data_IF_590134745745
#
_entry.id   IF_590134745745
#
_cell.length_a   1.000
_cell.length_b   1.000
_cell.length_c   1.000
_cell.angle_alpha   90.00
_cell.angle_beta   90.00
_cell.angle_gamma   90.00
#
_symmetry.space_group_name_H-M   'P 1'
#
loop_
_entity.id
_entity.type
_entity.pdbx_description
1 polymer ?
#
# COMPACT_ATOMS: atom_id res chain seq x y z
N UNK A 1 22.40 14.97 0.37
CA UNK A 1 21.95 15.29 -0.47
C UNK A 1 21.13 13.37 -0.30
N UNK A 2 20.91 13.18 0.57
CA UNK A 2 20.36 11.39 0.96
C UNK A 2 19.34 11.46 1.26
N UNK A 3 18.94 13.19 1.53
CA UNK A 3 16.92 12.93 2.32
C UNK A 3 16.21 12.79 1.57
N UNK A 4 16.31 12.46 0.14
CA UNK A 4 14.84 12.56 -0.87
C UNK A 4 14.12 11.55 -0.82
N UNK A 5 14.07 10.31 0.15
CA UNK A 5 13.45 9.43 -0.39
C UNK A 5 12.86 8.74 1.14
N UNK A 6 12.99 9.68 2.17
CA UNK A 6 11.98 9.42 3.32
C UNK A 6 10.43 10.09 3.62
N UNK A 7 9.69 9.00 3.33
CA UNK A 7 8.54 9.58 4.11
C UNK A 7 7.68 11.33 3.78
N UNK A 8 7.30 11.63 2.64
CA UNK A 8 6.68 12.83 2.45
C UNK A 8 6.07 13.46 3.45
N UNK A 9 5.69 12.86 4.56
CA UNK A 9 4.38 12.98 6.04
C UNK A 9 5.39 13.45 6.75
N UNK A 10 6.28 13.11 7.38
CA UNK A 10 7.74 13.32 8.13
C UNK A 10 8.57 14.72 7.65
N UNK A 11 8.67 14.36 6.47
CA UNK A 11 9.40 15.64 5.60
C UNK A 11 8.56 17.12 5.75
N UNK A 12 6.98 17.18 5.63
CA UNK A 12 6.53 17.91 5.87
C UNK A 12 7.09 18.65 7.21
N UNK A 13 6.22 17.76 8.21
CA UNK A 13 6.48 18.66 9.78
C UNK A 13 8.18 18.95 9.84
N UNK A 14 9.10 18.09 9.20
CA UNK A 14 10.32 18.20 9.73
C UNK A 14 10.64 19.47 8.75
N UNK A 15 10.01 19.94 7.94
CA UNK A 15 10.34 21.16 7.24
C UNK A 15 10.16 22.47 7.74
N UNK A 16 9.72 22.27 8.96
CA UNK A 16 8.40 23.62 9.54
C UNK A 16 9.87 23.72 10.67
N UNK A 17 10.56 22.51 11.06
CA UNK A 17 11.44 23.14 12.15
C UNK A 17 13.15 23.71 11.47
N UNK A 18 13.70 24.52 11.68
CA UNK A 18 14.76 24.77 12.01
C UNK A 18 15.90 24.29 11.78
N UNK A 19 17.16 24.17 10.91
CA UNK A 19 18.25 23.37 10.94
C UNK A 19 18.87 23.32 12.38
N UNK A 20 19.69 24.85 12.99
CA UNK A 20 20.16 24.69 14.13
C UNK A 20 19.28 23.75 15.55
N UNK A 21 17.70 23.95 14.81
CA UNK A 21 17.12 23.29 16.00
C UNK A 21 17.37 21.47 15.93
N UNK A 22 17.44 20.86 14.57
CA UNK A 22 17.21 19.67 14.26
C UNK A 22 18.20 19.50 14.77
N UNK A 23 19.68 19.78 14.40
CA UNK A 23 20.86 19.42 14.35
C UNK A 23 21.27 18.88 16.05
N UNK A 24 20.41 19.53 17.16
CA UNK A 24 20.35 19.94 18.41
C UNK A 24 19.13 18.32 19.18
N UNK A 25 18.56 17.82 18.24
CA UNK A 25 17.28 16.67 18.56
C UNK A 25 17.96 15.90 17.98
N UNK A 26 17.58 14.63 18.88
CA UNK A 26 17.42 12.87 18.61
C UNK A 26 16.37 12.58 17.66
N UNK A 27 16.17 11.89 16.29
CA UNK A 27 15.35 11.56 15.64
C UNK A 27 15.01 10.70 15.71
N UNK A 28 14.13 9.45 16.54
CA UNK A 28 13.24 8.41 16.86
C UNK A 28 12.50 8.30 15.31
N UNK A 29 12.81 7.37 14.74
CA UNK A 29 11.91 6.82 13.31
C UNK A 29 10.72 5.93 13.98
N UNK A 30 9.59 6.16 14.17
CA UNK A 30 8.24 5.42 14.94
C UNK A 30 7.89 4.57 12.88
N UNK A 31 7.96 3.30 12.44
CA UNK A 31 7.44 2.68 11.55
C UNK A 31 5.90 2.25 11.89
N UNK A 32 5.53 1.95 10.51
CA UNK A 32 4.62 1.64 10.60
C UNK A 32 4.04 0.36 10.90
N UNK A 33 3.10 -0.22 11.81
CA UNK A 33 2.96 -1.29 12.53
C UNK A 33 2.31 -2.54 11.23
N UNK A 34 3.09 -3.68 11.40
CA UNK A 34 2.40 -4.69 10.74
C UNK A 34 1.12 -5.51 11.10
N UNK A 35 0.61 -5.82 10.40
CA UNK A 35 -0.85 -6.30 10.42
C UNK A 35 -1.01 -7.62 11.89
N UNK A 36 0.13 -8.01 11.99
CA UNK A 36 0.04 -9.07 12.78
C UNK A 36 0.72 -8.01 14.02
N UNK A 37 1.48 -7.44 13.98
CA UNK A 37 1.66 -6.23 15.40
C UNK A 37 0.32 -6.09 15.87
N UNK A 38 -0.49 -5.20 14.80
CA UNK A 38 -2.00 -4.44 15.33
C UNK A 38 -2.24 -5.81 15.66
N UNK A 39 -2.27 -6.40 15.46
CA UNK A 39 -3.38 -7.98 16.00
C UNK A 39 -2.91 -7.99 17.75
N UNK A 40 -2.08 -8.53 17.92
CA UNK A 40 -1.11 -8.36 19.40
C UNK A 40 -1.70 -6.96 20.41
N UNK A 41 -1.08 -6.15 19.22
CA UNK A 41 -1.55 -4.67 20.18
C UNK A 41 -3.37 -4.63 20.75
N UNK A 42 -4.42 -5.17 19.89
CA UNK A 42 -5.23 -5.07 19.60
C UNK A 42 -5.95 -6.20 21.02
N UNK A 43 -5.18 -7.10 20.84
CA UNK A 43 -5.73 -8.40 21.70
C UNK A 43 -5.24 -8.30 22.99
N UNK A 44 -4.23 -7.47 22.82
CA UNK A 44 -3.27 -7.62 24.60
C UNK A 44 -3.72 -6.54 25.62
N UNK A 45 -3.90 -5.30 24.74
CA UNK A 45 -4.18 -4.02 25.56
C UNK A 45 -5.04 -3.84 24.63
N UNK A 46 -5.48 -2.75 23.66
CA UNK A 46 -6.85 -2.33 23.32
C UNK A 46 -8.19 -2.84 23.42
N UNK A 47 -8.33 -3.63 23.68
CA UNK A 47 -9.33 -4.47 24.28
C UNK A 47 -9.48 -4.38 25.33
N UNK A 48 -8.58 -5.24 25.93
CA UNK A 48 -8.86 -4.89 27.46
C UNK A 48 -9.21 -3.68 28.19
N UNK A 49 -8.12 -2.57 27.42
CA UNK A 49 -8.48 -1.35 27.75
C UNK A 49 -9.51 -0.38 27.90
N UNK A 50 -10.13 -0.97 26.36
CA UNK A 50 -11.96 -0.48 26.18
C UNK A 50 -12.83 -1.24 27.13
N UNK A 51 -12.48 -2.12 27.69
CA UNK A 51 -13.63 -3.32 28.26
C UNK A 51 -13.78 -2.26 29.68
N UNK A 52 -12.21 -2.09 30.18
CA UNK A 52 -12.13 -1.23 31.71
C UNK A 52 -12.86 -0.19 31.25
N UNK A 53 -13.03 0.56 30.16
CA UNK A 53 -12.76 2.04 30.38
C UNK A 53 -14.68 2.33 30.03
N UNK A 54 -14.83 1.14 29.91
CA UNK A 54 -16.52 1.31 29.10
C UNK A 54 -17.24 0.45 30.69
N UNK A 55 -16.25 0.18 32.27
CA UNK A 55 -17.12 -0.14 32.89
C UNK A 55 -17.35 -1.77 32.69
N UNK A 56 -17.02 -2.58 31.87
CA UNK A 56 -17.17 -3.99 31.37
C UNK A 56 -16.42 -4.80 32.84
N UNK A 57 -16.65 -6.03 32.49
CA UNK A 57 -15.37 -7.31 32.81
C UNK A 57 -15.12 -7.70 31.73
N UNK A 58 -13.67 -8.54 31.58
CA UNK A 58 -13.01 -9.19 30.46
C UNK A 58 -13.87 -10.16 29.92
N UNK A 59 -14.76 -10.81 30.90
CA UNK A 59 -15.81 -11.93 30.86
C UNK A 59 -17.22 -11.43 29.91
N UNK A 60 -17.38 -10.26 29.97
CA UNK A 60 -18.68 -9.59 29.16
C UNK A 60 -18.57 -9.28 27.85
N UNK A 61 -17.58 -9.34 26.93
CA UNK A 61 -17.17 -9.17 25.77
C UNK A 61 -16.01 -10.27 25.49
N UNK A 62 -16.08 -10.93 24.04
CA UNK A 62 -15.17 -11.89 24.06
C UNK A 62 -14.92 -11.19 22.09
N UNK A 63 -13.87 -11.46 21.83
CA UNK A 63 -13.14 -11.12 20.59
C UNK A 63 -12.71 -12.37 19.93
N UNK A 64 -13.14 -13.02 18.67
CA UNK A 64 -12.21 -14.24 18.01
C UNK A 64 -10.96 -13.34 17.33
N UNK A 65 -9.84 -14.19 17.35
CA UNK A 65 -8.71 -13.97 16.94
C UNK A 65 -9.25 -13.25 15.18
N UNK A 66 -10.26 -13.88 14.37
CA UNK A 66 -10.22 -13.79 13.20
C UNK A 66 -11.13 -12.48 12.81
N UNK A 67 -11.83 -12.20 13.88
CA UNK A 67 -12.62 -10.85 14.06
C UNK A 67 -11.73 -9.59 14.29
N UNK A 68 -10.86 -9.82 14.80
CA UNK A 68 -9.49 -8.90 15.32
C UNK A 68 -9.14 -8.42 13.98
N UNK A 69 -8.83 -9.77 12.97
CA UNK A 69 -7.86 -9.21 11.87
C UNK A 69 -8.36 -8.63 10.85
N UNK A 70 -10.17 -8.95 10.88
CA UNK A 70 -10.94 -8.43 10.36
C UNK A 70 -11.06 -6.81 10.25
N UNK A 71 -11.51 -6.86 11.49
CA UNK A 71 -11.33 -5.01 11.70
C UNK A 71 -9.98 -4.26 11.03
N UNK A 72 -8.85 -5.13 11.33
CA UNK A 72 -7.90 -4.69 10.98
C UNK A 72 -8.06 -4.32 9.66
N UNK A 73 -8.11 -5.86 8.92
CA UNK A 73 -7.97 -5.59 7.51
C UNK A 73 -8.79 -4.89 6.60
N UNK A 74 -10.56 -4.67 7.45
CA UNK A 74 -11.35 -3.82 6.40
C UNK A 74 -12.39 -2.60 7.06
N UNK A 75 -11.77 -2.34 8.51
CA UNK A 75 -12.41 -1.07 8.81
C UNK A 75 -11.24 -0.42 9.49
N UNK A 76 -10.21 -0.57 8.91
CA UNK A 76 -9.22 0.57 9.15
C UNK A 76 -8.18 0.78 8.35
N UNK A 77 -7.38 1.34 7.80
CA UNK A 77 -6.29 2.08 7.06
C UNK A 77 -5.67 3.40 7.92
N UNK A 78 -4.33 2.87 8.35
CA UNK A 78 -3.32 3.40 9.00
C UNK A 78 -2.33 2.85 9.47
N UNK A 79 -0.99 3.87 9.20
CA UNK A 79 0.19 3.33 10.07
C UNK A 79 0.24 2.66 11.29
N UNK A 80 -0.42 3.46 12.26
CA UNK A 80 -0.72 3.14 13.76
C UNK A 80 -1.55 2.20 14.11
N UNK A 81 -2.29 2.66 15.17
CA UNK A 81 -3.19 1.69 15.73
C UNK A 81 -4.35 2.54 16.37
N UNK A 82 -4.44 3.90 16.28
CA UNK A 82 -5.46 4.59 16.90
C UNK A 82 -6.75 4.81 16.14
N UNK A 83 -7.19 4.56 15.16
CA UNK A 83 -8.21 4.29 13.84
C UNK A 83 -8.70 2.79 14.61
N UNK A 84 -8.02 1.32 14.88
CA UNK A 84 -8.21 0.46 15.43
C UNK A 84 -9.25 0.61 16.86
N UNK A 85 -8.05 1.29 17.44
CA UNK A 85 -8.84 1.65 19.27
C UNK A 85 -10.29 1.78 18.88
N UNK A 86 -10.35 3.23 18.25
CA UNK A 86 -11.19 3.84 17.80
C UNK A 86 -12.70 2.64 17.59
N UNK A 87 -12.52 1.65 16.40
CA UNK A 87 -13.34 0.97 16.00
C UNK A 87 -13.84 -0.62 17.27
N UNK A 88 -12.70 -0.40 18.01
CA UNK A 88 -12.99 -1.26 19.06
C UNK A 88 -13.64 -0.65 20.31
N UNK A 89 -13.26 0.68 20.43
CA UNK A 89 -14.18 1.15 21.61
C UNK A 89 -15.64 1.38 21.16
N UNK A 90 -15.93 1.51 20.24
CA UNK A 90 -17.00 1.37 19.02
C UNK A 90 -17.67 0.08 19.04
N UNK A 91 -17.40 -1.07 18.90
CA UNK A 91 -17.63 -2.22 19.02
C UNK A 91 -17.82 -2.84 20.79
N UNK A 92 -17.39 -1.60 21.41
CA UNK A 92 -17.73 -2.31 23.16
C UNK A 92 -18.07 -1.35 23.55
N UNK A 93 -19.21 -0.21 23.15
CA UNK A 93 -19.97 0.68 23.58
C UNK A 93 -21.23 0.05 23.08
N UNK A 94 -21.04 -0.63 21.75
CA UNK A 94 -22.90 -0.94 21.46
C UNK A 94 -22.67 -2.69 22.36
N UNK A 95 -22.03 -3.35 22.95
CA UNK A 95 -22.00 -4.77 23.70
C UNK A 95 -22.34 -3.85 24.71
N UNK A 96 -21.94 -2.86 25.25
CA UNK A 96 -22.78 -2.34 26.64
C UNK A 96 -24.26 -2.39 26.44
N UNK A 97 -24.68 -1.62 25.58
CA UNK A 97 -25.89 -1.54 25.03
C UNK A 97 -26.75 -2.73 25.10
N UNK A 98 -26.21 -3.93 24.36
CA UNK A 98 -26.75 -4.97 24.60
C UNK A 98 -26.66 -5.65 25.93
N UNK A 99 -25.58 -5.73 26.52
CA UNK A 99 -25.32 -6.57 27.88
C UNK A 99 -27.10 -5.43 28.47
N UNK A 100 -26.87 -4.21 28.68
CA UNK A 100 -27.89 -3.39 29.33
C UNK A 100 -29.00 -3.65 29.19
N UNK A 101 -29.80 -4.15 27.13
CA UNK A 101 -30.72 -4.55 27.43
C UNK A 101 -31.36 -6.08 27.75
N UNK A 102 -30.04 -6.89 27.90
CA UNK A 102 -29.96 -8.25 28.83
C UNK A 102 -30.62 -8.43 30.39
N UNK A 103 -30.60 -7.29 30.52
CA UNK A 103 -30.56 -7.18 32.22
C UNK A 103 -29.41 -7.06 33.15
N UNK A 104 -28.05 -7.14 32.35
CA UNK A 104 -26.94 -7.27 33.32
C UNK A 104 -26.30 -6.23 34.22
N UNK A 105 -27.32 -5.12 33.62
CA UNK A 105 -26.97 -3.76 34.24
C UNK A 105 -28.44 -3.27 34.74
N UNK A 106 -28.65 -2.54 35.71
CA UNK A 106 -29.86 -2.16 36.31
C UNK A 106 -29.70 -0.80 35.70
N UNK A 107 -30.87 0.07 35.85
CA UNK A 107 -31.61 1.25 35.52
C UNK A 107 -30.29 1.83 36.09
N UNK A 108 -29.81 2.13 37.15
CA UNK A 108 -28.73 3.10 37.68
C UNK A 108 -27.36 2.73 37.62
N UNK A 109 -27.67 1.76 36.52
CA UNK A 109 -25.82 1.99 36.39
C UNK A 109 -25.82 0.60 37.04
N UNK A 110 -25.80 -0.35 38.21
CA UNK A 110 -25.45 -1.10 39.08
C UNK A 110 -25.78 -2.60 38.20
N UNK A 111 -24.42 -3.52 38.32
CA UNK A 111 -24.38 -4.47 37.59
C UNK A 111 -24.95 -5.87 38.57
N UNK A 112 -25.93 -5.89 37.49
CA UNK A 112 -27.40 -7.16 38.15
C UNK A 112 -25.78 -8.71 38.67
N UNK A 113 -25.31 -8.86 39.44
CA UNK A 113 -24.59 -10.24 39.33
C UNK A 113 -25.59 -12.01 39.61
N UNK A 114 -26.72 -11.72 39.54
CA UNK A 114 -27.41 -12.51 38.90
C UNK A 114 -27.46 -13.45 37.31
N UNK A 115 -27.88 -11.79 36.55
CA UNK A 115 -27.59 -12.10 35.26
C UNK A 115 -26.25 -12.50 34.26
N UNK A 116 -26.40 -13.39 33.63
CA UNK A 116 -24.80 -14.15 33.31
C UNK A 116 -24.85 -13.97 32.04
N UNK A 117 -24.06 -12.70 31.19
CA UNK A 117 -24.26 -13.02 29.68
C UNK A 117 -22.93 -12.43 29.03
N UNK A 118 -22.25 -12.80 28.11
CA UNK A 118 -21.36 -12.28 27.09
C UNK A 118 -21.55 -12.55 25.51
N UNK A 119 -20.99 -10.94 25.22
CA UNK A 119 -21.53 -10.86 24.00
C UNK A 119 -20.44 -11.02 23.33
N UNK A 120 -20.43 -12.16 22.21
CA UNK A 120 -19.70 -12.74 21.14
C UNK A 120 -19.20 -11.55 20.03
N UNK A 121 -18.05 -11.08 19.52
CA UNK A 121 -18.03 -10.58 18.46
C UNK A 121 -17.16 -11.84 17.43
N UNK A 122 -17.68 -11.93 16.38
CA UNK A 122 -17.17 -12.60 15.22
C UNK A 122 -17.40 -11.94 13.94
N UNK A 123 -16.86 -12.52 13.09
CA UNK A 123 -17.44 -12.17 11.41
C UNK A 123 -18.51 -12.11 11.46
N UNK A 124 -19.72 -13.07 11.58
CA UNK A 124 -20.77 -13.24 11.61
C UNK A 124 -21.76 -11.58 11.83
N UNK A 125 -21.35 -11.60 12.88
CA UNK A 125 -21.84 -10.06 13.75
C UNK A 125 -21.45 -8.60 13.09
N UNK A 126 -20.02 -8.57 12.91
CA UNK A 126 -19.30 -7.40 12.88
C UNK A 126 -19.79 -6.00 12.21
N UNK A 127 -20.84 -6.50 11.24
CA UNK A 127 -21.33 -5.79 10.59
C UNK A 127 -22.28 -4.87 11.35
N UNK A 128 -23.15 -5.63 12.40
CA UNK A 128 -24.16 -5.42 13.11
C UNK A 128 -23.06 -3.85 14.28
N UNK A 129 -22.55 -4.43 14.69
CA UNK A 129 -21.43 -3.30 14.93
C UNK A 129 -20.43 -1.88 14.53
N UNK A 130 -20.00 -2.23 13.57
CA UNK A 130 -19.20 -1.49 12.43
C UNK A 130 -19.90 -0.60 11.22
N UNK A 131 -20.47 -1.31 10.91
CA UNK A 131 -21.73 -1.29 9.69
C UNK A 131 -20.38 -2.33 8.53
N UNK A 132 -21.14 -1.58 6.89
CA UNK A 132 -20.04 -2.14 5.63
C UNK A 132 -19.00 -2.33 6.39
N UNK A 133 -18.06 -3.11 5.37
CA UNK A 133 -16.84 -3.11 5.08
C UNK A 133 -16.45 -1.96 4.28
N UNK A 134 -15.42 -1.18 4.82
CA UNK A 134 -14.33 -0.07 4.34
C UNK A 134 -13.84 0.02 3.18
N UNK A 135 -13.04 -1.11 3.57
CA UNK A 135 -11.93 -1.14 2.98
C UNK A 135 -12.18 -2.77 2.34
N UNK A 136 -11.49 -2.63 1.07
CA UNK A 136 -11.17 -4.28 0.76
C UNK A 136 -10.15 -4.06 0.47
N UNK A 137 -9.00 -5.28 0.79
CA UNK A 137 -7.59 -5.55 -0.16
C UNK A 137 -7.53 -5.50 -1.20
N UNK A 138 -6.86 -4.79 -1.85
CA UNK A 138 -7.01 -5.42 -3.41
C UNK A 138 -5.69 -6.75 -3.62
N UNK A 139 -6.44 -6.49 -4.75
CA UNK A 139 -5.94 -8.08 -5.06
C UNK A 139 -4.95 -8.11 -5.99
N UNK A 140 -4.23 -9.15 -6.57
CA UNK A 140 -3.46 -9.06 -7.65
C UNK A 140 -4.65 -9.27 -9.09
N UNK A 141 -4.36 -9.30 -9.77
CA UNK A 141 -4.77 -9.28 -11.29
C UNK A 141 -5.41 -10.83 -11.43
N UNK A 142 -5.95 -11.34 -11.71
CA UNK A 142 -6.21 -12.42 -11.43
C UNK A 142 -5.30 -13.36 -13.25
N UNK A 143 -5.02 -12.82 -13.87
CA UNK A 143 -4.21 -12.87 -15.39
C UNK A 143 -3.47 -11.74 -15.65
N UNK A 144 -2.60 -12.01 -16.33
CA UNK A 144 -1.43 -11.46 -17.06
C UNK A 144 -2.02 -10.54 -17.93
N UNK A 145 -1.80 -9.30 -18.03
CA UNK A 145 -2.76 -8.19 -19.04
C UNK A 145 -1.57 -6.91 -19.93
N UNK A 146 -2.07 -6.39 -20.77
CA UNK A 146 -1.58 -5.53 -21.24
C UNK A 146 -1.58 -4.40 -21.52
N UNK A 147 -0.23 -3.65 -20.63
CA UNK A 147 -0.23 -2.06 -20.25
C UNK A 147 -0.73 -2.22 -19.33
N UNK A 148 -0.77 -3.42 -18.39
CA UNK A 148 -1.53 -3.19 -16.94
C UNK A 148 -0.33 -3.59 -16.23
N UNK A 149 0.13 -2.89 -15.14
CA UNK A 149 1.62 -2.75 -14.39
C UNK A 149 0.99 -2.67 -12.72
N UNK A 150 1.48 -3.58 -11.78
CA UNK A 150 1.11 -3.14 -10.44
C UNK A 150 2.71 -2.49 -10.18
N UNK A 151 2.58 -1.13 -9.55
CA UNK A 151 3.48 -0.67 -8.58
C UNK A 151 3.35 -0.16 -7.15
N UNK A 152 4.46 -0.10 -6.63
CA UNK A 152 4.15 -0.21 -5.10
C UNK A 152 4.36 1.56 -4.33
N UNK A 153 3.58 2.16 -3.88
CA UNK A 153 3.46 3.39 -3.63
C UNK A 153 3.88 3.31 -1.69
N UNK A 154 4.01 4.33 -1.23
CA UNK A 154 4.00 4.89 0.45
C UNK A 154 2.85 5.75 0.48
N UNK A 155 2.21 5.80 1.27
CA UNK A 155 0.89 6.79 2.31
C UNK A 155 1.21 6.99 3.37
N UNK A 156 0.60 8.21 4.01
CA UNK A 156 0.67 8.31 5.28
C UNK A 156 -0.57 7.40 6.19
N UNK A 157 -1.03 6.49 5.67
CA UNK A 157 -1.65 5.46 6.24
C UNK A 157 -1.09 4.04 5.92
N UNK A 158 0.18 3.82 5.56
CA UNK A 158 1.30 3.12 5.16
C UNK A 158 0.78 3.06 3.44
N UNK A 159 1.80 1.21 3.16
CA UNK A 159 1.73 0.98 1.68
C UNK A 159 0.68 1.06 1.23
N UNK A 160 0.68 1.26 0.22
CA UNK A 160 -0.57 0.69 -1.14
C UNK A 160 -0.23 0.01 -2.56
N UNK A 161 -0.78 -0.68 -3.34
CA UNK A 161 -0.35 -0.64 -4.41
C UNK A 161 -1.13 -0.24 -5.57
N UNK A 162 -0.24 0.49 -6.62
CA UNK A 162 -0.88 1.24 -7.71
C UNK A 162 -0.73 0.45 -8.98
N UNK A 163 -1.81 0.44 -9.35
CA UNK A 163 -2.14 -0.44 -10.97
C UNK A 163 -1.61 1.35 -11.78
N UNK A 164 -1.47 0.85 -12.68
CA UNK A 164 -0.75 1.97 -14.01
C UNK A 164 -1.17 1.26 -15.29
N UNK A 165 -1.77 1.85 -15.94
CA UNK A 165 -2.55 1.64 -17.24
C UNK A 165 -2.08 2.69 -18.24
N UNK A 166 -1.71 1.58 -18.79
CA UNK A 166 -1.28 2.60 -20.33
C UNK A 166 -2.18 1.91 -21.62
N UNK A 167 -2.24 2.64 -22.55
CA UNK A 167 -2.94 2.23 -23.93
C UNK A 167 -2.63 2.93 -25.15
N UNK A 168 -2.19 2.29 -26.26
CA UNK A 168 -1.89 3.22 -27.05
C UNK A 168 -3.26 3.63 -28.58
N UNK A 169 -3.46 3.98 -28.94
CA UNK A 169 -4.09 4.14 -30.12
C UNK A 169 -3.88 4.79 -31.44
N UNK A 170 -4.14 5.22 -32.92
CA UNK A 170 -3.88 5.75 -33.52
C UNK A 170 -3.71 7.43 -33.32
N UNK A 171 -3.21 8.35 -33.49
CA UNK A 171 -2.86 9.91 -33.20
C UNK A 171 -1.14 10.34 -33.89
N UNK A 172 -0.69 10.94 -33.24
CA UNK A 172 0.50 11.92 -33.80
C UNK A 172 1.34 11.91 -33.07
N UNK A 173 1.31 10.99 -31.56
CA UNK A 173 2.64 11.28 -30.82
C UNK A 173 2.35 11.81 -29.63
N UNK A 174 1.03 12.34 -29.60
CA UNK A 174 0.45 12.37 -28.05
C UNK A 174 0.48 12.01 -26.89
N UNK A 175 1.28 12.42 -25.68
CA UNK A 175 0.93 11.40 -24.20
C UNK A 175 0.06 12.05 -23.33
N UNK A 176 -0.67 11.27 -23.39
CA UNK A 176 -2.08 11.73 -22.25
C UNK A 176 -1.91 11.20 -20.84
N UNK A 177 -1.67 12.27 -19.82
CA UNK A 177 -1.66 11.72 -18.71
C UNK A 177 -2.77 11.76 -17.38
N UNK A 178 -3.64 10.88 -16.99
CA UNK A 178 -4.59 11.06 -16.26
C UNK A 178 -4.58 10.37 -14.79
N UNK A 179 -4.87 10.77 -13.61
CA UNK A 179 -5.02 9.91 -12.54
C UNK A 179 -4.74 11.14 -11.23
N UNK A 180 -4.26 12.27 -11.28
CA UNK A 180 -4.57 12.83 -10.08
C UNK A 180 -2.80 12.97 -10.21
N UNK A 181 -1.91 13.17 -10.78
CA UNK A 181 -0.19 13.21 -10.31
C UNK A 181 0.25 14.44 -10.62
N UNK A 182 1.14 14.21 -9.68
CA UNK A 182 2.00 15.53 -9.14
C UNK A 182 3.41 15.68 -10.44
N UNK A 183 4.11 16.52 -10.43
CA UNK A 183 4.92 17.00 -11.14
C UNK A 183 5.68 15.81 -11.24
N UNK A 184 6.26 15.37 -10.11
CA UNK A 184 7.61 14.84 -10.37
C UNK A 184 7.14 13.27 -11.03
N UNK A 185 5.93 12.82 -10.35
CA UNK A 185 5.28 11.67 -11.48
C UNK A 185 4.97 12.07 -12.41
N UNK A 186 4.48 12.83 -13.19
CA UNK A 186 4.31 13.41 -14.37
C UNK A 186 5.98 13.41 -15.15
N UNK A 187 7.12 14.01 -14.86
CA UNK A 187 8.01 13.75 -15.16
C UNK A 187 8.57 12.74 -15.18
N UNK A 188 8.95 11.74 -14.54
CA UNK A 188 8.82 10.01 -14.68
C UNK A 188 8.22 9.89 -15.06
N UNK A 189 6.73 9.82 -15.81
CA UNK A 189 6.26 9.04 -16.92
C UNK A 189 7.11 9.52 -18.24
N UNK A 190 6.82 10.88 -18.23
CA UNK A 190 7.75 11.50 -19.71
C UNK A 190 9.51 10.74 -19.57
N UNK A 191 10.05 10.55 -18.64
CA UNK A 191 11.49 9.57 -18.55
C UNK A 191 11.09 8.56 -18.97
N UNK A 192 9.86 7.87 -18.81
CA UNK A 192 9.84 6.65 -19.09
C UNK A 192 9.43 6.52 -20.68
N UNK A 193 8.39 6.86 -20.72
CA UNK A 193 8.49 7.29 -22.52
C UNK A 193 9.23 7.16 -23.38
N UNK A 194 10.27 8.52 -23.07
CA UNK A 194 11.71 8.38 -23.42
C UNK A 194 12.54 7.09 -23.61
N UNK A 195 12.42 6.93 -22.48
CA UNK A 195 13.29 5.42 -22.09
C UNK A 195 12.85 4.44 -23.38
N UNK A 196 11.58 4.38 -22.96
CA UNK A 196 11.29 3.09 -24.14
C UNK A 196 11.42 3.47 -25.55
N UNK A 197 10.86 4.63 -25.99
CA UNK A 197 11.33 4.64 -27.08
C UNK A 197 12.37 4.59 -27.53
N UNK A 198 13.29 4.75 -26.64
CA UNK A 198 14.98 4.98 -27.46
C UNK A 198 15.57 3.55 -27.38
N UNK A 199 14.51 2.68 -26.29
CA UNK A 199 14.95 0.70 -26.34
C UNK A 199 14.75 0.52 -27.40
N UNK A 200 13.16 0.74 -27.93
CA UNK A 200 12.92 0.06 -29.59
C UNK A 200 13.27 0.39 -30.29
N UNK A 201 13.90 1.47 -30.50
CA UNK A 201 14.71 2.44 -31.86
C UNK A 201 15.79 1.41 -31.96
N UNK A 202 16.31 1.18 -31.10
CA UNK A 202 17.76 -0.08 -31.05
C UNK A 202 17.55 -1.16 -31.43
N UNK A 203 15.78 -1.64 -32.06
CA UNK A 203 15.87 -3.17 -32.41
C UNK A 203 15.93 -4.14 -31.50
N UNK A 204 15.69 -3.58 -30.09
CA UNK A 204 15.72 -5.05 -29.16
C UNK A 204 14.57 -5.57 -28.96
N UNK A 205 13.03 -4.62 -29.23
CA UNK A 205 12.21 -5.01 -29.10
C UNK A 205 11.56 -4.96 -30.82
N UNK A 206 10.66 -5.82 -31.23
CA UNK A 206 10.08 -5.30 -32.18
C UNK A 206 8.80 -4.90 -32.51
N UNK A 207 9.67 -3.54 -32.94
CA UNK A 207 8.21 -1.96 -32.67
C UNK A 207 9.00 -1.29 -33.87
N UNK A 208 7.56 -1.36 -34.70
CA UNK A 208 8.10 -0.10 -35.91
C UNK A 208 8.43 1.25 -35.66
N UNK A 209 9.65 1.62 -35.95
CA UNK A 209 10.20 2.74 -36.08
C UNK A 209 9.38 3.61 -36.09
N UNK A 210 7.90 3.91 -36.64
CA UNK A 210 7.23 5.00 -36.89
C UNK A 210 5.99 4.74 -35.69
N UNK A 211 6.50 3.98 -34.58
CA UNK A 211 4.89 3.49 -33.45
C UNK A 211 4.90 4.65 -32.97
N UNK A 212 5.89 5.01 -32.45
CA UNK A 212 5.66 6.44 -31.27
C UNK A 212 5.15 7.71 -32.30
N UNK A 213 5.57 7.92 -33.34
CA UNK A 213 4.42 9.24 -34.46
C UNK A 213 3.39 8.84 -35.21
N UNK A 214 3.16 7.56 -34.81
CA UNK A 214 1.21 7.16 -35.50
C UNK A 214 0.97 7.13 -34.78
N UNK A 215 0.81 6.61 -33.14
CA UNK A 215 0.25 5.95 -32.17
C UNK A 215 -0.01 7.53 -31.08
N UNK A 216 -1.07 7.72 -30.01
CA UNK A 216 -1.53 8.62 -29.28
C UNK A 216 -1.21 7.53 -28.17
N UNK A 217 -0.48 7.62 -27.08
CA UNK A 217 -0.43 7.05 -25.76
C UNK A 217 -1.05 7.91 -24.34
N UNK A 218 -1.95 6.90 -23.87
CA UNK A 218 -2.79 7.81 -22.85
C UNK A 218 -1.85 6.58 -21.36
N UNK A 219 -1.37 6.83 -20.42
CA UNK A 219 -1.09 6.36 -19.26
C UNK A 219 -1.89 6.68 -17.90
N UNK A 220 -2.69 6.11 -17.71
CA UNK A 220 -3.49 6.21 -16.00
C UNK A 220 -3.71 5.71 -14.96
N UNK A 221 -3.45 6.18 -13.43
CA UNK A 221 -3.38 5.61 -12.66
C UNK A 221 -4.56 5.95 -11.80
N UNK A 222 -5.90 4.98 -11.78
CA UNK A 222 -6.69 4.74 -10.95
C UNK A 222 -6.81 5.59 -9.91
N UNK A 223 -8.24 5.88 -9.22
CA UNK A 223 -8.44 6.42 -7.79
C UNK A 223 -7.98 8.00 -8.23
N UNK A 224 -8.70 8.85 -8.68
CA UNK A 224 -8.40 10.06 -9.51
C UNK A 224 -8.49 11.01 -7.93
N UNK A 225 -8.96 10.74 -7.13
CA UNK A 225 -9.52 11.57 -6.17
C UNK A 225 -8.36 12.07 -5.36
N UNK A 226 -7.67 10.58 -5.28
CA UNK A 226 -6.14 10.21 -4.22
C UNK A 226 -4.76 11.31 -4.80
N UNK A 227 -4.59 12.43 -4.37
CA UNK A 227 -3.07 12.85 -4.94
C UNK A 227 -2.08 11.79 -5.28
N UNK A 228 -1.27 11.61 -6.03
CA UNK A 228 0.22 10.66 -6.23
C UNK A 228 1.14 11.65 -7.05
N UNK A 229 2.20 11.24 -5.94
CA UNK A 229 3.29 11.78 -6.43
C UNK A 229 4.46 11.06 -6.09
N UNK A 230 5.74 11.42 -7.10
CA UNK A 230 7.37 11.09 -6.56
C UNK A 230 7.48 9.96 -7.69
N UNK A 231 9.05 9.60 -7.92
CA UNK A 231 9.79 9.25 -8.82
C UNK A 231 9.46 7.43 -8.60
N UNK A 232 9.64 6.96 -7.93
CA UNK A 232 9.04 5.60 -7.74
C UNK A 232 8.30 4.79 -8.51
N UNK A 233 7.74 5.15 -9.41
CA UNK A 233 6.52 4.82 -9.90
C UNK A 233 7.22 4.44 -11.69
N UNK A 234 8.47 4.69 -11.75
CA UNK A 234 9.00 5.23 -13.14
C UNK A 234 9.57 3.77 -13.79
N UNK A 235 10.03 2.90 -13.03
CA UNK A 235 10.30 1.80 -13.73
C UNK A 235 8.51 1.22 -13.66
N UNK A 236 7.62 1.28 -13.37
CA UNK A 236 6.48 0.71 -13.53
C UNK A 236 5.65 0.91 -14.91
N UNK A 237 6.00 2.34 -14.70
CA UNK A 237 5.30 3.76 -16.06
C UNK A 237 6.13 3.14 -17.16
N UNK A 238 7.43 2.72 -17.04
CA UNK A 238 8.45 2.09 -18.33
C UNK A 238 7.77 0.65 -18.66
N UNK A 239 7.34 -0.36 -18.00
CA UNK A 239 6.76 -1.59 -17.98
C UNK A 239 5.70 -1.84 -18.62
N UNK A 240 5.09 -0.32 -18.39
CA UNK A 240 3.33 -0.65 -18.79
C UNK A 240 3.46 -0.25 -19.88
N UNK A 241 4.10 0.96 -20.44
CA UNK A 241 4.66 1.76 -21.81
C UNK A 241 4.93 0.39 -22.55
N UNK A 242 6.03 -0.70 -22.38
CA UNK A 242 6.59 -1.21 -23.19
C UNK A 242 5.80 -2.65 -23.12
N UNK A 243 5.24 -2.77 -22.68
CA UNK A 243 3.77 -3.77 -22.50
C UNK A 243 2.72 -3.65 -23.23
N UNK A 244 2.07 -2.20 -23.42
CA UNK A 244 1.53 -1.50 -24.48
C UNK A 244 1.81 -1.71 -26.34
N UNK A 245 3.46 -1.19 -26.44
CA UNK A 245 4.28 -0.91 -26.94
C UNK A 245 4.03 -2.19 -27.82
N UNK A 246 4.35 -3.23 -27.39
CA UNK A 246 4.66 -4.09 -27.58
C UNK A 246 3.59 -5.10 -28.04
N UNK A 247 2.24 -5.29 -27.11
CA UNK A 247 1.54 -6.39 -27.11
C UNK A 247 1.89 -7.13 -26.30
N UNK A 248 2.63 -7.32 -25.52
CA UNK A 248 3.41 -8.55 -24.61
C UNK A 248 2.35 -8.41 -22.73
N UNK A 249 1.44 -8.99 -23.05
CA UNK A 249 1.12 -8.79 -21.24
C UNK A 249 1.99 -9.01 -20.48
N UNK A 250 2.21 -8.62 -19.77
CA UNK A 250 2.63 -8.41 -17.94
C UNK A 250 1.76 -9.01 -16.94
N UNK A 251 3.21 -10.16 -16.26
CA UNK A 251 2.63 -11.55 -14.97
C UNK A 251 1.82 -10.21 -14.20
N UNK A 252 0.51 -11.11 -13.42
CA UNK A 252 -0.32 -10.64 -12.38
C UNK A 252 -0.28 -10.51 -11.07
N UNK A 253 1.26 -11.63 -10.94
CA UNK A 253 2.09 -11.72 -9.85
C UNK A 253 3.51 -10.95 -9.39
N UNK A 254 3.75 -10.10 -10.11
CA UNK A 254 4.38 -9.44 -10.09
C UNK A 254 4.37 -7.47 -9.70
N UNK A 255 5.10 -7.37 -8.93
CA UNK A 255 5.12 -5.57 -8.85
C UNK A 255 6.35 -4.44 -8.28
N UNK A 256 6.68 -3.62 -8.40
CA UNK A 256 7.74 -3.02 -8.84
C UNK A 256 7.88 -1.65 -7.77
N UNK A 257 8.75 -1.55 -7.70
CA UNK A 257 9.20 0.26 -7.49
C UNK A 257 10.57 0.65 -8.08
N UNK A 258 11.00 1.76 -8.24
CA UNK A 258 12.37 2.14 -8.30
C UNK A 258 11.96 3.25 -9.41
N UNK A 259 12.75 4.25 -9.28
CA UNK A 259 13.01 5.76 -10.17
C UNK A 259 13.74 5.55 -11.42
N UNK A 260 13.30 5.67 -12.45
CA UNK A 260 13.98 5.46 -13.67
C UNK A 260 14.74 6.97 -14.30
N UNK A 261 16.39 6.19 -15.06
CA UNK A 261 16.64 7.19 -15.49
C UNK A 261 16.14 6.99 -17.15
N UNK A 262 17.06 8.11 -17.66
CA UNK A 262 16.87 8.00 -18.99
C UNK A 262 17.71 6.87 -20.05
N UNK A 263 18.18 6.48 -19.11
CA UNK A 263 19.28 5.22 -19.31
C UNK A 263 19.17 3.71 -19.22
N UNK A 264 17.97 3.66 -18.26
CA UNK A 264 17.26 2.47 -17.65
C UNK A 264 18.17 2.35 -16.30
N UNK A 265 18.89 2.82 -15.82
CA UNK A 265 19.52 2.77 -14.31
C UNK A 265 18.48 2.90 -13.25
N UNK A 266 17.81 1.96 -12.54
CA UNK A 266 16.58 1.94 -12.12
C UNK A 266 17.39 2.21 -10.38
N UNK A 267 17.03 3.55 -10.07
CA UNK A 267 17.57 3.77 -8.64
C UNK A 267 17.02 3.56 -7.44
N UNK A 268 17.64 3.79 -6.33
CA UNK A 268 17.09 3.33 -5.03
C UNK A 268 15.78 4.26 -4.16
N UNK A 269 14.83 4.24 -4.02
CA UNK A 269 13.09 4.15 -2.97
C UNK A 269 13.54 4.57 -1.53
N UNK A 270 12.61 5.20 -1.04
CA UNK A 270 12.16 5.25 0.26
C UNK A 270 10.95 4.49 0.50
N UNK A 271 10.25 4.15 1.76
CA UNK A 271 9.38 3.48 2.17
C UNK A 271 9.02 2.15 1.66
N UNK A 272 10.59 1.40 2.03
CA UNK A 272 10.41 0.15 1.51
C UNK A 272 9.58 -0.88 2.53
N UNK A 273 9.63 -0.99 3.29
CA UNK A 273 8.50 -1.26 4.45
C UNK A 273 7.35 -1.29 4.44
N UNK A 274 6.64 -0.51 3.96
CA UNK A 274 5.41 -0.35 3.33
C UNK A 274 4.96 -0.56 2.62
N UNK A 275 6.46 -0.36 1.11
CA UNK A 275 5.91 -0.72 0.07
C UNK A 275 5.47 -2.71 -0.21
N UNK A 276 7.03 -3.54 0.96
CA UNK A 276 6.61 -4.96 0.51
C UNK A 276 5.23 -5.36 1.60
N UNK A 277 5.30 -4.71 2.82
CA UNK A 277 3.65 -4.67 3.36
C UNK A 277 2.50 -4.82 2.55
N UNK A 278 2.52 -3.72 1.24
CA UNK A 278 1.06 -3.67 0.52
C UNK A 278 1.36 -4.72 -0.24
N UNK A 279 2.30 -4.94 -0.82
CA UNK A 279 2.55 -6.12 -1.64
C UNK A 279 2.06 -7.21 -1.21
N UNK A 280 2.57 -8.04 0.02
CA UNK A 280 2.42 -9.20 0.64
C UNK A 280 0.86 -9.02 0.77
N UNK A 281 -0.39 -7.99 1.09
CA UNK A 281 -1.73 -7.89 1.53
C UNK A 281 -2.37 -8.35 0.03
N UNK A 282 -1.49 -7.52 -0.86
CA UNK A 282 -2.43 -7.63 -2.04
C UNK A 282 -2.26 -9.16 -2.88
N UNK A 283 -1.05 -9.60 -2.29
CA UNK A 283 -1.08 -11.35 -2.50
C UNK A 283 0.43 -11.07 -3.98
N UNK A 284 0.90 -10.32 -3.98
CA UNK A 284 2.35 -9.96 -4.72
C UNK A 284 2.72 -11.37 -4.11
N UNK A 285 3.74 -11.76 -5.38
CA UNK A 285 4.32 -13.17 -5.01
C UNK A 285 5.74 -12.52 -5.53
N UNK A 286 6.33 -11.98 -6.19
CA UNK A 286 7.42 -11.03 -7.17
C UNK A 286 7.42 -9.93 -7.09
N UNK A 287 8.48 -9.19 -6.19
CA UNK A 287 8.37 -8.20 -6.28
C UNK A 287 10.21 -7.54 -6.44
N UNK A 288 9.97 -6.35 -7.95
CA UNK A 288 11.14 -5.67 -7.82
C UNK A 288 12.00 -4.33 -7.37
N UNK A 289 12.82 -5.07 -6.76
CA UNK A 289 13.49 -3.79 -5.66
C UNK A 289 14.09 -2.97 -5.92
N UNK A 290 14.86 -1.79 -6.30
CA UNK A 290 16.64 -1.47 -7.06
C UNK A 290 17.29 -2.12 -5.95
N UNK A 291 18.55 -2.47 -6.77
CA UNK A 291 19.56 -3.17 -5.68
C UNK A 291 20.12 -2.44 -4.54
N UNK A 292 20.34 -1.30 -4.98
CA UNK A 292 21.36 -0.36 -4.28
C UNK A 292 20.11 -0.10 -2.44
N UNK A 293 18.78 -0.83 -2.53
CA UNK A 293 17.87 -0.65 -1.72
C UNK A 293 18.31 -2.66 -0.92
N UNK A 294 19.62 -2.90 -0.87
CA UNK A 294 19.05 -3.99 -0.48
C UNK A 294 19.53 -4.52 1.07
N UNK A 295 20.30 -3.65 1.43
CA UNK A 295 20.58 -3.17 2.65
C UNK A 295 19.44 -2.48 3.42
N UNK A 296 18.36 -2.06 2.45
CA UNK A 296 16.99 -1.83 3.42
C UNK A 296 16.35 -3.22 3.89
N UNK A 297 16.47 -3.65 3.05
CA UNK A 297 15.12 -5.55 3.05
C UNK A 297 16.06 -5.89 3.95
N UNK A 298 17.52 -6.32 3.97
CA UNK A 298 18.53 -7.13 4.69
C UNK A 298 17.50 -6.74 6.23
N UNK A 299 17.56 -5.42 6.76
CA UNK A 299 17.13 -4.79 7.93
C UNK A 299 15.72 -5.53 8.30
N UNK A 300 14.74 -5.68 7.14
CA UNK A 300 13.36 -5.98 7.65
C UNK A 300 13.40 -6.84 8.26
N UNK A 301 11.82 -7.43 9.61
CA UNK A 301 12.09 -8.17 9.93
C UNK A 301 11.33 -9.36 8.51
N UNK A 302 12.01 -10.42 9.32
CA UNK A 302 11.38 -11.74 7.84
C UNK A 302 9.94 -11.77 7.68
N UNK A 303 9.16 -11.70 9.01
CA UNK A 303 7.80 -11.74 8.57
C UNK A 303 7.31 -10.73 7.22
N UNK A 304 7.83 -10.04 7.02
CA UNK A 304 7.50 -8.69 6.18
C UNK A 304 7.94 -9.64 4.82
N UNK A 305 8.81 -9.96 4.82
CA UNK A 305 9.91 -10.45 3.31
C UNK A 305 9.27 -12.50 3.03
N UNK A 306 8.87 -12.83 3.89
CA UNK A 306 8.50 -14.01 3.90
C UNK A 306 7.19 -14.55 3.16
N UNK A 307 7.38 -15.58 2.37
CA UNK A 307 6.57 -15.99 1.51
C UNK A 307 6.51 -14.89 0.18
N UNK A 308 8.15 -13.56 0.15
CA UNK A 308 8.05 -13.00 -1.59
C UNK A 308 9.45 -13.51 -1.73
N UNK A 309 8.93 -13.15 -3.34
CA UNK A 309 10.50 -13.77 -4.32
C UNK A 309 11.17 -11.83 -4.33
N UNK A 310 11.86 -11.78 -3.34
CA UNK A 310 12.57 -10.05 -3.71
C UNK A 310 14.27 -9.90 -4.92
N UNK A 311 13.38 -9.32 -6.34
CA UNK A 311 14.39 -9.74 -6.99
C UNK A 311 15.07 -8.46 -7.08
N UNK A 312 16.77 -7.94 -6.87
CA UNK A 312 16.71 -6.91 -7.09
C UNK A 312 17.47 -6.83 -8.28
N UNK A 313 17.38 -5.85 -8.53
CA UNK A 313 17.64 -5.14 -10.05
C UNK A 313 18.68 -3.70 -10.26
N UNK A 314 19.42 -3.70 -11.36
CA UNK A 314 20.40 -2.59 -11.76
C UNK A 314 19.36 -1.42 -12.74
N UNK A 315 18.64 -2.47 -13.23
CA UNK A 315 18.17 -1.90 -14.67
C UNK A 315 16.96 -2.32 -15.52
N UNK A 316 16.23 -1.49 -15.72
CA UNK A 316 14.77 -1.97 -16.45
C UNK A 316 15.14 -3.41 -17.34
N UNK A 317 15.93 -3.53 -18.29
CA UNK A 317 15.89 -4.55 -18.72
C UNK A 317 15.25 -6.05 -18.39
N UNK A 318 16.33 -5.95 -16.88
CA UNK A 318 16.16 -6.98 -15.95
C UNK A 318 14.70 -7.20 -15.59
N UNK A 319 14.02 -6.15 -15.32
CA UNK A 319 12.73 -5.92 -14.99
C UNK A 319 12.05 -6.47 -16.12
N UNK A 320 12.09 -6.52 -17.00
CA UNK A 320 11.50 -6.31 -18.48
C UNK A 320 11.36 -7.99 -18.79
N UNK A 321 12.69 -8.55 -18.83
CA UNK A 321 13.32 -10.03 -19.43
C UNK A 321 12.54 -10.70 -18.32
N UNK A 322 11.66 -10.49 -17.04
CA UNK A 322 11.13 -10.99 -15.77
C UNK A 322 9.81 -11.19 -15.71
N UNK A 323 9.81 -9.44 -16.10
CA UNK A 323 8.21 -9.29 -16.10
C UNK A 323 6.94 -9.34 -16.82
N UNK A 324 7.98 -9.57 -18.49
CA UNK A 324 6.87 -9.49 -19.73
C UNK A 324 6.77 -11.24 -19.65
N UNK A 325 5.60 -11.51 -20.39
CA UNK A 325 5.34 -12.61 -20.83
C UNK A 325 5.73 -13.09 -21.70
N UNK A 326 6.33 -14.13 -21.86
CA UNK A 326 6.95 -14.49 -23.60
C UNK A 326 5.86 -15.40 -24.17
#
# INVERSE_FOLDING_TARGET
DTDRSRGLGDVYKRQNISRPLLDRMEIIEVGSYTANEKFHIAKEHLIKKQIKENGLLVSDVKFTDKVIRTVINSYTREAGVRGLERQIAKIVRKAVRELYKAGVFTSDGTRDKTVKKTVNISDKNITDYLGKVKYRPDKKNAKGEVGIVRGLAWTQAGGDTLEIEVITMPGKGEFKLTGNMGDVMKESASIAVSYIRSVTEKGRYKVDAEYFQNHAFHLHIPEGATPKDGPSAGITMATAVLSAVTGIPVRADVAMTGELTLRGKVLPIGGLKEKLLASKTAGITNVFVPRDNRSDVEELDTEITEGMNIIYVNNAIEVFAQALMR
#
